data_IF_930210599836
#
_entry.id   IF_930210599836
#
_cell.length_a   1.000
_cell.length_b   1.000
_cell.length_c   1.000
_cell.angle_alpha   90.00
_cell.angle_beta   90.00
_cell.angle_gamma   90.00
#
_symmetry.space_group_name_H-M   'P 1'
#
loop_
_entity.id
_entity.type
_entity.pdbx_description
1 polymer ?
#
# COMPACT_ATOMS: atom_id res chain seq x y z
N UNK A 1 -4.61 37.66 4.29
CA UNK A 1 -5.01 37.00 4.24
C UNK A 1 -4.60 35.60 3.21
N UNK A 2 -5.14 34.50 4.32
CA UNK A 2 -4.20 33.48 3.91
C UNK A 2 -4.56 32.93 2.34
N UNK A 3 -3.42 32.90 1.38
CA UNK A 3 -3.44 32.66 -0.02
C UNK A 3 -4.30 31.24 0.11
N UNK A 4 -5.61 31.37 -0.78
CA UNK A 4 -6.22 30.00 -1.17
C UNK A 4 -5.61 29.33 -2.47
N UNK A 5 -4.90 28.13 -1.40
CA UNK A 5 -4.34 27.60 -2.80
C UNK A 5 -5.61 26.26 -2.88
N UNK A 6 -5.20 26.37 -4.83
CA UNK A 6 -6.26 25.72 -5.17
C UNK A 6 -5.59 24.24 -5.57
N UNK A 7 -5.94 23.03 -5.46
CA UNK A 7 -5.83 21.36 -6.46
C UNK A 7 -6.80 21.17 -6.92
N UNK A 8 -6.85 20.75 -8.06
CA UNK A 8 -7.28 19.96 -9.26
C UNK A 8 -7.94 18.64 -8.17
N UNK A 9 -7.19 17.77 -7.28
CA UNK A 9 -8.10 17.30 -6.73
C UNK A 9 -7.40 17.00 -5.04
N UNK A 10 -8.17 16.94 -4.39
CA UNK A 10 -8.28 16.49 -2.18
C UNK A 10 -8.32 15.08 -2.29
N UNK A 11 -7.22 14.50 -1.46
CA UNK A 11 -7.36 13.37 -0.87
C UNK A 11 -7.61 13.05 0.06
N UNK A 12 -8.73 13.12 0.80
CA UNK A 12 -8.86 12.18 2.40
C UNK A 12 -7.95 10.87 2.77
N UNK A 13 -6.91 10.94 3.50
CA UNK A 13 -6.64 9.66 4.01
C UNK A 13 -5.20 8.83 2.80
N UNK A 14 -3.94 9.06 3.50
CA UNK A 14 -2.58 8.25 2.78
C UNK A 14 -3.12 6.96 2.94
N UNK A 15 -3.84 5.82 2.97
CA UNK A 15 -3.66 4.41 2.70
C UNK A 15 -3.75 4.38 1.49
N UNK A 16 -3.50 2.86 1.03
CA UNK A 16 -3.27 2.41 -0.33
C UNK A 16 -3.96 2.82 -1.26
N UNK A 17 -5.39 2.91 -0.93
CA UNK A 17 -6.49 3.65 -2.25
C UNK A 17 -6.03 5.28 -2.21
N UNK A 18 -6.00 5.76 -1.41
CA UNK A 18 -5.51 7.40 -1.28
C UNK A 18 -4.31 7.97 -2.76
N UNK A 19 -3.43 7.05 -1.65
CA UNK A 19 -1.90 6.84 -2.21
C UNK A 19 -2.01 6.39 -4.09
N UNK A 20 -2.96 5.40 -4.27
CA UNK A 20 -2.67 5.57 -5.14
C UNK A 20 -3.71 6.07 -6.41
N UNK A 21 -4.49 6.73 -5.67
CA UNK A 21 -5.30 7.46 -6.63
C UNK A 21 -4.46 8.90 -6.78
N UNK A 22 -3.64 9.02 -5.61
CA UNK A 22 -2.67 10.55 -6.05
C UNK A 22 -1.57 10.50 -7.06
N UNK A 23 -1.17 9.23 -6.85
CA UNK A 23 -0.20 8.53 -7.91
C UNK A 23 -0.80 8.98 -9.05
N UNK A 24 -1.74 8.19 -9.17
CA UNK A 24 -2.15 8.20 -10.78
C UNK A 24 -2.64 9.54 -11.27
N UNK A 25 -3.50 10.16 -10.48
CA UNK A 25 -4.11 11.62 -10.75
C UNK A 25 -2.70 12.55 -10.93
N UNK A 26 -1.53 12.78 -10.42
CA UNK A 26 -0.31 13.73 -10.17
C UNK A 26 0.44 13.02 -11.58
N UNK A 27 0.60 11.47 -11.74
CA UNK A 27 1.31 11.06 -12.92
C UNK A 27 0.76 11.67 -13.74
N UNK A 28 -0.49 12.08 -14.24
CA UNK A 28 -1.16 12.51 -15.12
C UNK A 28 -1.66 14.21 -14.91
N UNK A 29 -0.69 14.70 -14.70
CA UNK A 29 0.21 16.19 -14.65
C UNK A 29 -0.94 17.34 -13.55
N UNK A 30 -2.21 16.46 -12.61
CA UNK A 30 -3.08 17.41 -12.09
C UNK A 30 -2.26 17.78 -10.89
N UNK A 31 -2.66 18.96 -10.25
CA UNK A 31 -2.24 19.00 -8.59
C UNK A 31 -3.04 18.69 -7.72
N UNK A 32 -2.34 17.83 -7.07
CA UNK A 32 -3.27 17.37 -6.16
C UNK A 32 -2.51 17.05 -4.61
N UNK A 33 -3.29 17.21 -3.80
CA UNK A 33 -2.78 17.02 -2.17
C UNK A 33 -3.55 16.07 -1.73
N UNK A 34 -2.88 15.41 -0.62
CA UNK A 34 -3.59 14.17 0.41
C UNK A 34 -3.14 14.46 1.71
N UNK A 35 -4.46 14.38 2.55
CA UNK A 35 -4.64 15.08 3.70
C UNK A 35 -4.57 13.25 4.66
N UNK A 36 -3.55 13.34 5.28
CA UNK A 36 -3.59 11.89 6.20
C UNK A 36 -3.40 12.70 7.76
N UNK A 37 -4.57 12.05 8.82
CA UNK A 37 -4.24 12.57 10.06
C UNK A 37 -3.53 11.83 10.89
N UNK A 38 -2.81 10.60 10.49
CA UNK A 38 -1.58 10.01 11.30
C UNK A 38 -0.41 10.90 10.80
N UNK A 39 0.38 11.17 11.70
CA UNK A 39 1.31 12.17 11.82
C UNK A 39 1.86 11.08 11.11
N UNK A 40 2.32 10.60 10.29
CA UNK A 40 2.78 9.63 8.97
C UNK A 40 1.72 9.04 7.93
N UNK A 41 2.25 8.36 6.64
CA UNK A 41 1.57 7.54 6.24
C UNK A 41 1.39 6.65 6.95
N UNK A 42 0.40 5.49 7.42
CA UNK A 42 0.85 4.10 7.59
C UNK A 42 0.58 3.86 9.29
N UNK A 43 0.44 5.36 9.87
CA UNK A 43 0.67 5.96 11.05
C UNK A 43 -0.98 4.97 12.09
N UNK A 44 -1.72 5.07 11.40
CA UNK A 44 -2.76 4.75 11.75
C UNK A 44 -3.32 3.43 11.20
N UNK A 45 -2.60 2.94 10.33
CA UNK A 45 -3.04 1.69 9.10
C UNK A 45 -2.87 0.33 9.69
N UNK A 46 -3.45 -0.22 10.01
CA UNK A 46 -4.02 -1.93 10.77
C UNK A 46 -4.09 -2.64 9.16
N UNK A 47 -3.57 -3.66 9.39
CA UNK A 47 -3.73 -4.90 8.31
C UNK A 47 -3.35 -5.78 8.78
N UNK A 48 -3.88 -7.25 8.85
CA UNK A 48 -3.63 -8.16 8.94
C UNK A 48 -2.23 -9.38 8.63
N UNK A 49 -1.74 -8.82 7.74
CA UNK A 49 -0.08 -8.89 7.09
C UNK A 49 0.05 -9.28 5.91
N UNK A 50 -0.96 -10.09 5.01
CA UNK A 50 -0.76 -9.81 3.56
C UNK A 50 -1.29 -9.10 2.74
N UNK A 51 -0.26 -8.51 1.89
CA UNK A 51 -0.84 -7.28 0.69
C UNK A 51 -0.69 -7.91 -0.75
N UNK A 52 -1.97 -8.52 -1.55
CA UNK A 52 -2.04 -8.57 -2.70
C UNK A 52 -1.48 -7.23 -3.79
N UNK A 53 -0.34 -7.41 -4.65
CA UNK A 53 0.23 -6.44 -5.45
C UNK A 53 -0.03 -6.45 -6.63
N UNK A 54 -1.12 -7.23 -7.02
CA UNK A 54 -0.91 -7.56 -8.57
C UNK A 54 -1.17 -6.09 -8.98
N UNK A 55 -1.94 -5.30 -8.51
CA UNK A 55 -2.27 -3.90 -8.59
C UNK A 55 -1.16 -2.78 -8.75
N UNK A 56 -0.59 -3.22 -7.49
CA UNK A 56 0.83 -2.69 -7.43
C UNK A 56 1.84 -2.77 -8.14
N UNK A 57 1.82 -3.75 -8.67
CA UNK A 57 3.39 -4.29 -9.64
C UNK A 57 2.88 -3.49 -11.07
N UNK A 58 1.27 -3.53 -11.58
CA UNK A 58 1.13 -2.48 -12.99
C UNK A 58 0.93 -1.21 -12.48
N UNK A 59 1.30 -0.75 -10.97
CA UNK A 59 1.16 0.86 -11.12
C UNK A 59 2.76 1.11 -11.15
N UNK A 60 3.71 0.66 -10.17
CA UNK A 60 5.03 0.94 -9.82
C UNK A 60 5.68 -0.93 -9.98
N UNK A 61 6.21 -1.03 -11.60
CA UNK A 61 6.91 -2.17 -11.84
C UNK A 61 7.82 -2.60 -11.05
N UNK A 62 8.51 -3.86 -10.73
CA UNK A 62 9.34 -4.19 -9.82
C UNK A 62 9.78 -4.02 -8.82
N UNK A 63 8.27 -3.20 -8.10
CA UNK A 63 8.56 -2.31 -6.51
C UNK A 63 8.97 -3.26 -5.77
N UNK A 64 9.32 -4.97 -5.91
CA UNK A 64 9.98 -5.53 -4.76
C UNK A 64 11.68 -5.31 -4.70
N UNK A 65 12.21 -4.41 -5.98
CA UNK A 65 13.27 -4.20 -5.25
C UNK A 65 13.48 -3.03 -4.36
N UNK A 66 12.87 -2.08 -3.96
CA UNK A 66 13.00 -0.95 -3.56
C UNK A 66 11.74 -1.00 -2.11
N UNK A 67 10.58 -1.57 -2.39
CA UNK A 67 9.52 -1.27 -1.55
C UNK A 67 9.97 -2.22 0.08
N UNK A 68 9.78 -1.98 1.18
CA UNK A 68 10.21 -2.65 2.39
C UNK A 68 9.19 -3.50 2.81
N UNK A 69 9.40 -4.65 2.14
CA UNK A 69 8.34 -5.87 2.24
C UNK A 69 9.23 -6.86 3.15
N UNK A 70 8.18 -7.57 4.26
CA UNK A 70 8.62 -8.31 5.57
C UNK A 70 8.88 -9.65 4.38
N UNK A 71 8.36 -10.14 4.30
CA UNK A 71 8.74 -11.73 3.57
C UNK A 71 7.45 -11.76 2.37
N UNK A 72 7.90 -12.46 1.46
CA UNK A 72 6.99 -13.33 0.02
C UNK A 72 5.99 -14.33 0.68
N UNK A 73 5.03 -14.23 0.02
CA UNK A 73 4.01 -15.60 0.40
C UNK A 73 4.39 -17.12 -0.21
N UNK A 74 4.84 -17.62 0.27
CA UNK A 74 5.39 -19.13 -0.75
C UNK A 74 4.03 -20.25 -0.53
N UNK A 75 3.47 -20.00 0.55
CA UNK A 75 2.53 -21.08 0.86
C UNK A 75 1.09 -20.36 1.25
N UNK A 76 -0.29 -20.88 0.88
CA UNK A 76 -1.21 -20.46 1.87
C UNK A 76 -2.07 -21.50 2.77
N UNK A 77 -2.24 -21.66 3.58
CA UNK A 77 -3.20 -22.71 4.66
C UNK A 77 -4.24 -22.07 5.10
N UNK A 78 -5.49 -22.78 4.86
CA UNK A 78 -6.92 -22.53 5.36
C UNK A 78 -7.23 -23.87 6.11
N UNK A 79 -7.70 -23.65 6.91
CA UNK A 79 -7.88 -24.05 8.47
C UNK A 79 -9.43 -24.16 8.71
N UNK A 80 -10.03 -25.12 9.19
CA UNK A 80 -11.83 -25.32 9.44
C UNK A 80 -10.98 -25.79 10.69
N UNK A 81 -11.34 -24.91 12.16
CA UNK A 81 -11.00 -24.95 13.54
C UNK A 81 -12.35 -25.88 14.21
N UNK A 82 -12.67 -26.84 14.66
CA UNK A 82 -13.26 -27.11 16.47
C UNK A 82 -12.47 -26.74 17.45
N UNK A 83 -13.14 -26.68 19.09
CA UNK A 83 -12.66 -26.51 20.04
C UNK A 83 -11.60 -27.44 19.90
N UNK A 84 -10.91 -28.42 19.76
CA UNK A 84 -10.00 -29.41 19.79
C UNK A 84 -9.27 -29.89 18.69
N UNK A 85 -9.97 -29.72 17.34
CA UNK A 85 -8.85 -30.34 16.47
C UNK A 85 -9.24 -29.25 15.06
N UNK A 86 -8.55 -29.52 13.95
CA UNK A 86 -8.25 -29.02 12.95
C UNK A 86 -7.95 -29.42 11.79
N UNK A 87 -8.80 -29.42 10.95
CA UNK A 87 -8.81 -29.83 9.67
C UNK A 87 -7.93 -28.69 8.37
N UNK A 88 -7.13 -28.57 8.02
CA UNK A 88 -6.70 -27.74 6.85
C UNK A 88 -6.06 -28.32 5.56
N UNK A 89 -5.94 -27.83 4.72
CA UNK A 89 -5.43 -27.30 3.72
C UNK A 89 -4.35 -26.22 2.74
N UNK A 90 -3.52 -26.36 2.62
CA UNK A 90 -2.77 -25.92 1.98
C UNK A 90 -2.55 -25.71 0.32
N UNK A 91 -1.93 -24.42 -0.45
CA UNK A 91 -1.27 -24.33 -1.40
C UNK A 91 -0.74 -23.46 -2.01
N UNK A 92 0.95 -24.23 -2.30
CA UNK A 92 1.73 -23.72 -2.62
C UNK A 92 2.23 -24.27 -4.30
N UNK A 93 3.06 -23.59 -4.68
CA UNK A 93 3.63 -23.88 -5.89
C UNK A 93 4.82 -23.26 -6.33
N UNK A 94 6.38 -23.67 -7.14
CA UNK A 94 7.56 -22.74 -6.86
C UNK A 94 7.07 -21.78 -7.88
N UNK A 95 6.34 -21.81 -8.32
CA UNK A 95 6.35 -20.46 -9.39
C UNK A 95 6.07 -19.22 -8.52
N UNK A 96 5.65 -19.59 -7.21
CA UNK A 96 5.75 -18.20 -6.34
C UNK A 96 6.73 -17.46 -5.50
N UNK A 97 7.95 -18.52 -5.77
CA UNK A 97 9.54 -18.08 -5.73
C UNK A 97 10.54 -17.96 -6.72
N UNK A 98 9.59 -16.96 -7.66
CA UNK A 98 9.74 -16.29 -8.64
C UNK A 98 9.30 -14.59 -9.21
N UNK A 99 10.08 -13.85 -9.31
CA UNK A 99 9.16 -12.91 -9.46
C UNK A 99 8.35 -12.67 -10.72
N UNK A 100 7.12 -12.22 -10.25
CA UNK A 100 6.90 -11.11 -9.44
C UNK A 100 5.96 -11.56 -7.69
N UNK A 101 6.58 -13.10 -7.93
CA UNK A 101 6.52 -13.81 -6.44
C UNK A 101 4.79 -13.99 -6.09
N UNK A 102 4.00 -14.16 -6.93
CA UNK A 102 2.69 -14.29 -7.21
C UNK A 102 2.33 -13.00 -6.59
N UNK A 103 2.32 -12.00 -6.47
CA UNK A 103 2.45 -10.72 -6.44
C UNK A 103 1.62 -10.70 -4.31
N UNK A 104 2.21 -11.52 -3.61
CA UNK A 104 1.63 -12.08 -2.64
C UNK A 104 2.85 -11.69 -1.47
N UNK A 105 2.79 -10.29 -0.42
CA UNK A 105 3.83 -10.21 -0.04
C UNK A 105 3.43 -10.34 1.75
N UNK A 106 3.93 -9.93 3.00
CA UNK A 106 3.45 -9.77 4.07
C UNK A 106 4.53 -8.32 4.01
N UNK A 107 3.53 -7.15 4.46
CA UNK A 107 4.01 -5.61 4.70
C UNK A 107 3.78 -5.57 6.09
N UNK A 108 4.97 -4.54 6.83
CA UNK A 108 4.38 -3.66 7.91
C UNK A 108 3.98 -2.30 7.52
N UNK A 109 2.68 -2.38 7.33
CA UNK A 109 1.90 -0.84 6.79
C UNK A 109 2.38 0.29 8.00
N UNK A 110 3.37 0.61 8.29
CA UNK A 110 3.89 2.18 9.38
C UNK A 110 5.12 2.30 8.21
N UNK A 111 6.07 1.00 7.69
CA UNK A 111 7.18 1.15 6.79
C UNK A 111 6.32 1.31 5.11
N UNK A 112 5.46 0.02 4.97
CA UNK A 112 5.59 0.15 3.53
C UNK A 112 4.46 1.36 3.06
N UNK A 113 3.19 2.10 3.87
CA UNK A 113 2.96 3.33 3.63
C UNK A 113 3.16 4.64 3.24
N UNK A 114 4.95 5.11 4.07
CA UNK A 114 5.29 5.73 4.36
C UNK A 114 6.22 5.64 2.59
N UNK A 115 6.80 4.89 2.09
CA UNK A 115 7.25 4.23 1.14
C UNK A 115 6.44 4.22 -0.26
N UNK A 116 5.27 4.13 0.01
CA UNK A 116 4.31 3.95 -0.89
C UNK A 116 3.90 5.46 -0.78
N UNK A 117 3.53 6.49 -0.18
CA UNK A 117 3.08 7.72 -0.40
C UNK A 117 4.60 8.60 -1.09
N UNK A 118 6.02 7.88 -1.14
CA UNK A 118 7.02 8.51 -1.06
C UNK A 118 6.76 8.65 -2.76
N UNK A 119 6.49 7.35 -3.28
CA UNK A 119 5.95 7.21 -4.37
C UNK A 119 5.26 8.19 -4.95
N UNK A 120 3.89 8.53 -4.68
CA UNK A 120 3.32 9.34 -5.03
C UNK A 120 3.79 10.69 -5.02
N UNK A 121 4.65 11.46 -3.82
CA UNK A 121 5.48 12.67 -4.07
C UNK A 121 6.58 12.79 -4.97
N UNK A 122 7.20 11.86 -5.41
CA UNK A 122 8.12 11.31 -6.93
C UNK A 122 7.64 11.87 -7.95
N UNK A 123 6.32 11.78 -8.17
CA UNK A 123 5.35 11.42 -9.42
C UNK A 123 4.74 13.14 -9.02
N UNK A 124 4.58 13.64 -7.95
CA UNK A 124 4.29 15.43 -7.93
C UNK A 124 2.78 15.47 -7.34
N UNK A 125 2.76 14.12 -6.36
CA UNK A 125 1.68 14.37 -5.63
C UNK A 125 2.25 15.33 -4.31
N UNK A 126 1.26 15.99 -3.67
CA UNK A 126 1.85 17.20 -1.96
C UNK A 126 1.15 15.78 -1.04
N UNK A 127 1.68 15.28 0.28
CA UNK A 127 1.11 14.62 0.90
C UNK A 127 1.68 15.21 2.10
N UNK A 128 0.04 15.69 3.03
CA UNK A 128 0.54 16.29 4.15
C UNK A 128 -0.48 15.56 5.58
N UNK A 129 0.93 15.38 5.86
CA UNK A 129 0.64 14.05 7.46
C UNK A 129 -0.10 14.87 8.70
N UNK A 130 -0.60 14.97 9.88
CA UNK A 130 -1.35 15.26 10.88
C UNK A 130 -2.45 15.78 10.16
N UNK A 131 -2.79 16.60 9.54
CA UNK A 131 -4.31 17.28 8.84
C UNK A 131 -5.60 16.15 9.51
N UNK A 132 -6.67 16.68 9.97
CA UNK A 132 -7.82 15.86 10.09
C UNK A 132 -8.45 16.91 9.15
N UNK A 133 -9.50 16.29 8.16
CA UNK A 133 -10.27 16.72 7.51
C UNK A 133 -11.85 16.93 8.16
#
# INVERSE_FOLDING_TARGET
MASQEKFDCIIVGAGPAGITAAYKLAKSGLNVVVLERGIYPGAKNVMGGILFTTILNKLIPEFWKEAPLERRISSRRFCLLSEDTELSFSFDTAKFDNPPFNNSFTVLRAKFDQWFASKAEEVGATVISGAVV
#
